data_IF_412777324190
#
_entry.id   IF_412777324190
#
_cell.length_a   1.000
_cell.length_b   1.000
_cell.length_c   1.000
_cell.angle_alpha   90.00
_cell.angle_beta   90.00
_cell.angle_gamma   90.00
#
_symmetry.space_group_name_H-M   'P 1'
#
loop_
_entity.id
_entity.type
_entity.pdbx_description
1 polymer ?
#
# COMPACT_ATOMS: atom_id res chain seq x y z
N UNK A 1 -4.90 0.45 24.47
CA UNK A 1 -4.57 1.16 24.14
C UNK A 1 -5.16 2.03 25.08
N UNK A 2 -6.18 2.14 24.96
CA UNK A 2 -7.93 3.03 25.33
C UNK A 2 -8.12 3.19 26.61
N UNK A 3 -8.00 2.14 27.69
CA UNK A 3 -7.74 1.60 28.65
C UNK A 3 -6.46 2.20 29.44
N UNK A 4 -5.35 2.77 28.68
CA UNK A 4 -4.13 2.89 29.61
C UNK A 4 -3.68 4.85 28.87
N UNK A 5 -4.62 4.55 27.96
CA UNK A 5 -4.74 6.74 28.17
C UNK A 5 -6.05 6.65 27.66
N UNK A 6 -7.07 7.52 28.77
CA UNK A 6 -8.10 7.66 28.90
C UNK A 6 -8.57 8.76 28.20
N UNK A 7 -7.63 9.64 27.69
CA UNK A 7 -7.99 10.84 26.58
C UNK A 7 -7.89 10.73 25.40
N UNK A 8 -7.37 9.64 25.27
CA UNK A 8 -6.89 9.28 24.01
C UNK A 8 -7.97 9.34 22.73
N UNK A 9 -7.56 9.45 21.50
CA UNK A 9 -8.66 9.25 20.47
C UNK A 9 -7.72 8.27 19.77
N UNK A 10 -8.25 7.11 19.27
CA UNK A 10 -7.57 6.02 18.07
C UNK A 10 -7.98 6.37 16.64
N UNK A 11 -7.49 5.82 15.86
CA UNK A 11 -7.76 5.73 14.28
C UNK A 11 -7.26 4.12 14.01
N UNK A 12 -8.19 3.19 14.30
CA UNK A 12 -7.67 2.08 13.88
C UNK A 12 -7.90 2.15 12.30
N UNK A 13 -7.05 1.83 11.10
CA UNK A 13 -6.93 1.47 9.74
C UNK A 13 -6.67 0.10 9.51
N UNK A 14 -7.49 -0.53 8.77
CA UNK A 14 -6.98 -1.78 7.99
C UNK A 14 -7.81 -2.06 6.88
N UNK A 15 -6.73 -3.07 5.45
CA UNK A 15 -7.65 -3.01 4.58
C UNK A 15 -9.13 -3.92 4.35
N UNK A 16 -9.05 -4.97 4.77
CA UNK A 16 -10.13 -5.79 5.19
C UNK A 16 -11.29 -5.18 5.56
N UNK A 17 -12.66 -5.13 4.66
CA UNK A 17 -13.58 -4.99 5.02
C UNK A 17 -14.22 -5.87 6.35
N UNK A 18 -13.83 -6.59 6.55
CA UNK A 18 -14.27 -7.62 7.63
C UNK A 18 -13.50 -7.29 8.93
N UNK A 19 -12.39 -7.28 9.22
CA UNK A 19 -11.29 -7.01 9.96
C UNK A 19 -11.77 -5.46 10.31
N UNK A 20 -12.41 -4.47 9.64
CA UNK A 20 -12.85 -3.44 9.77
C UNK A 20 -14.18 -3.58 10.99
N UNK A 21 -15.24 -3.86 10.13
CA UNK A 21 -16.63 -4.70 10.90
C UNK A 21 -16.28 -4.98 11.88
N UNK A 22 -15.49 -6.27 12.12
CA UNK A 22 -15.37 -6.58 13.54
C UNK A 22 -14.57 -6.10 14.51
N UNK A 23 -13.82 -4.88 13.88
CA UNK A 23 -13.15 -3.74 15.09
C UNK A 23 -14.27 -3.23 14.93
N UNK A 24 -15.02 -2.39 14.50
CA UNK A 24 -15.93 -1.47 14.89
C UNK A 24 -17.01 -2.52 15.58
N UNK A 25 -17.36 -3.44 15.80
CA UNK A 25 -18.00 -4.55 16.56
C UNK A 25 -17.36 -4.80 18.33
N UNK A 26 -16.20 -5.45 18.10
CA UNK A 26 -15.32 -5.22 19.84
C UNK A 26 -15.14 -4.03 20.21
N UNK A 27 -15.12 -2.93 19.48
CA UNK A 27 -15.05 -1.55 20.05
C UNK A 27 -16.12 -0.73 20.13
N UNK A 28 -17.22 -1.13 20.07
CA UNK A 28 -18.68 -0.30 19.70
C UNK A 28 -18.85 0.55 20.57
N UNK A 29 -18.71 0.36 21.89
CA UNK A 29 -18.69 1.57 22.99
C UNK A 29 -17.81 2.70 22.93
N UNK A 30 -16.49 2.35 22.27
CA UNK A 30 -15.39 3.59 22.17
C UNK A 30 -15.40 4.03 21.14
N UNK A 31 -16.23 3.52 19.92
CA UNK A 31 -16.75 4.09 18.79
C UNK A 31 -18.01 4.83 18.96
N UNK A 32 -18.60 4.71 19.81
CA UNK A 32 -20.05 5.51 20.03
C UNK A 32 -19.46 6.63 20.66
N UNK A 33 -18.79 6.56 21.44
CA UNK A 33 -18.10 7.89 22.69
C UNK A 33 -17.20 8.34 22.06
N UNK A 34 -16.85 8.42 20.48
CA UNK A 34 -15.93 9.45 20.14
C UNK A 34 -14.58 9.17 20.32
N UNK A 35 -13.95 8.10 20.86
CA UNK A 35 -12.74 7.85 21.41
C UNK A 35 -12.14 6.71 20.08
N UNK A 36 -12.80 6.01 19.54
CA UNK A 36 -12.15 5.40 18.49
C UNK A 36 -12.99 5.22 17.37
N UNK A 37 -11.98 5.68 15.94
CA UNK A 37 -12.84 5.13 14.86
C UNK A 37 -11.76 4.31 14.05
N UNK A 38 -12.60 3.42 13.79
CA UNK A 38 -12.31 2.56 12.68
C UNK A 38 -12.58 2.60 10.54
N UNK A 39 -11.04 2.63 10.02
CA UNK A 39 -11.24 3.42 8.83
C UNK A 39 -11.28 1.85 7.94
N UNK A 40 -11.73 1.14 7.17
CA UNK A 40 -11.57 1.25 5.48
C UNK A 40 -10.56 1.53 5.50
N UNK A 41 -8.96 1.06 5.03
CA UNK A 41 -8.33 1.91 4.23
C UNK A 41 -6.77 1.51 4.09
N UNK A 42 -5.96 1.40 3.06
CA UNK A 42 -4.63 1.11 2.91
C UNK A 42 -4.11 1.29 1.83
N UNK A 43 -2.44 1.44 1.76
CA UNK A 43 -1.71 1.86 0.51
C UNK A 43 -0.92 0.81 0.44
N UNK A 44 -0.86 -0.04 -0.90
CA UNK A 44 0.64 -0.52 -1.21
C UNK A 44 1.08 0.19 -1.85
N UNK A 45 2.65 0.06 -1.90
CA UNK A 45 3.60 1.36 -2.63
C UNK A 45 4.86 0.36 -2.91
N UNK A 46 4.62 -0.19 -4.39
CA UNK A 46 6.16 -0.28 -4.83
C UNK A 46 7.36 1.08 -5.25
N UNK A 47 8.56 0.86 -4.66
CA UNK A 47 9.34 2.05 -4.87
C UNK A 47 10.53 1.48 -5.46
N UNK A 48 10.73 1.56 -6.88
CA UNK A 48 11.82 0.86 -7.37
C UNK A 48 12.96 1.58 -8.12
N UNK A 49 14.01 1.12 -7.79
CA UNK A 49 15.48 1.91 -8.31
C UNK A 49 15.39 2.44 -10.18
N UNK A 50 14.46 1.17 -10.83
CA UNK A 50 14.69 1.32 -12.49
C UNK A 50 12.63 1.38 -12.68
N UNK A 51 12.86 1.72 -13.91
CA UNK A 51 11.44 1.99 -14.18
C UNK A 51 11.16 0.59 -15.66
N UNK A 52 12.43 -0.08 -15.86
CA UNK A 52 12.10 -0.93 -16.89
C UNK A 52 12.25 -0.10 -18.40
N UNK A 53 13.48 1.26 -18.52
CA UNK A 53 12.94 1.62 -19.31
C UNK A 53 14.64 1.83 -19.67
N UNK A 54 15.43 1.42 -18.51
CA UNK A 54 17.37 1.57 -18.96
C UNK A 54 18.18 0.69 -19.38
N UNK A 55 18.58 0.18 -20.07
CA UNK A 55 19.64 -1.05 -20.92
C UNK A 55 20.46 -0.95 -19.62
N UNK A 56 21.17 0.08 -18.94
CA UNK A 56 21.85 -0.24 -18.14
C UNK A 56 21.69 -0.50 -16.71
N UNK A 57 20.32 -0.94 -16.46
CA UNK A 57 19.95 -1.44 -15.19
C UNK A 57 19.73 -2.76 -15.55
N UNK A 58 19.64 -3.28 -16.82
CA UNK A 58 19.84 -4.98 -17.06
C UNK A 58 20.85 -5.48 -16.52
N UNK A 59 22.54 -5.13 -16.39
CA UNK A 59 23.56 -5.41 -16.25
C UNK A 59 23.26 -6.35 -14.50
N UNK A 60 22.09 -6.02 -13.58
CA UNK A 60 22.03 -6.99 -12.67
C UNK A 60 21.09 -7.80 -12.97
N UNK A 61 20.42 -8.48 -13.72
CA UNK A 61 19.53 -9.28 -14.55
C UNK A 61 20.28 -10.55 -14.54
N UNK A 62 21.35 -10.48 -15.46
CA UNK A 62 22.64 -11.13 -15.27
C UNK A 62 22.88 -11.49 -13.98
N UNK A 63 23.14 -10.77 -13.20
CA UNK A 63 24.52 -11.37 -12.21
C UNK A 63 22.89 -11.95 -11.11
N UNK A 64 22.27 -11.65 -10.87
CA UNK A 64 21.39 -12.37 -9.71
C UNK A 64 19.77 -13.13 -10.81
N UNK A 65 20.60 -14.38 -10.50
CA UNK A 65 19.44 -15.19 -11.51
C UNK A 65 18.07 -15.25 -10.93
N UNK A 66 17.07 -15.28 -11.61
CA UNK A 66 15.32 -14.92 -11.82
C UNK A 66 14.90 -13.24 -11.38
N UNK A 67 16.35 -12.54 -11.05
CA UNK A 67 15.91 -11.10 -11.20
C UNK A 67 15.33 -10.23 -12.54
N UNK A 68 13.84 -10.02 -12.21
CA UNK A 68 13.44 -9.27 -13.25
C UNK A 68 12.77 -7.56 -12.77
N UNK A 69 13.01 -7.07 -13.86
CA UNK A 69 12.76 -5.19 -13.88
C UNK A 69 11.03 -5.49 -14.14
N UNK A 70 10.55 -5.10 -13.29
CA UNK A 70 9.37 -4.84 -13.79
C UNK A 70 8.81 -3.57 -14.28
N UNK A 71 7.85 -3.24 -15.49
CA UNK A 71 8.17 -1.69 -15.74
C UNK A 71 6.16 -1.35 -15.28
N UNK A 72 6.30 -0.44 -15.43
CA UNK A 72 4.95 0.75 -14.87
C UNK A 72 3.33 -0.88 -15.43
N UNK A 73 3.70 -0.95 -16.32
CA UNK A 73 2.26 -2.04 -17.07
C UNK A 73 2.32 -2.71 -16.35
N UNK A 74 3.29 -3.81 -15.84
CA UNK A 74 3.54 -4.92 -15.56
C UNK A 74 2.87 -4.89 -13.79
N UNK A 75 3.57 -3.99 -13.24
CA UNK A 75 3.05 -3.75 -11.58
C UNK A 75 1.41 -3.34 -11.51
N UNK A 76 1.31 -2.48 -12.92
CA UNK A 76 -0.57 -1.80 -12.74
C UNK A 76 -0.90 -3.58 -12.84
N UNK A 77 -0.57 -3.96 -13.91
CA UNK A 77 -1.33 -4.89 -14.08
C UNK A 77 -1.78 -6.02 -12.93
N UNK A 78 -0.30 -6.48 -12.45
CA UNK A 78 -0.67 -6.99 -10.87
C UNK A 78 -1.44 -6.61 -9.56
N UNK A 79 -0.98 -5.08 -9.69
CA UNK A 79 -1.73 -4.62 -8.52
C UNK A 79 -3.26 -4.66 -9.00
N UNK A 80 -4.08 -4.53 -10.23
CA UNK A 80 -5.28 -4.67 -10.75
C UNK A 80 -5.80 -5.55 -9.99
N UNK A 81 -4.75 -7.26 -10.98
CA UNK A 81 -5.06 -8.98 -10.54
C UNK A 81 -5.59 -8.97 -9.08
N UNK A 82 -4.25 -8.32 -8.02
CA UNK A 82 -4.49 -8.46 -6.37
C UNK A 82 -6.00 -7.43 -6.20
N UNK A 83 -6.52 -6.91 -7.02
CA UNK A 83 -7.91 -6.09 -6.47
C UNK A 83 -7.37 -4.82 -6.00
N UNK A 84 -6.68 -4.21 -6.41
CA UNK A 84 -6.68 -2.88 -6.18
C UNK A 84 -6.92 -1.82 -7.27
N UNK A 85 -7.73 -0.89 -6.62
CA UNK A 85 -9.18 0.08 -8.17
C UNK A 85 -8.12 1.45 -8.37
N UNK A 86 -7.58 1.88 -7.56
CA UNK A 86 -7.04 3.31 -7.82
C UNK A 86 -5.45 2.88 -7.33
N UNK A 87 -4.56 2.95 -8.59
CA UNK A 87 -3.00 2.96 -9.07
C UNK A 87 -3.09 4.17 -9.56
N UNK A 88 -1.48 4.88 -9.04
CA UNK A 88 -1.37 5.86 -9.23
C UNK A 88 0.81 5.75 -9.33
N UNK A 89 1.29 6.43 -10.33
CA UNK A 89 2.62 5.81 -11.08
C UNK A 89 3.22 6.90 -11.24
N UNK A 90 4.27 7.69 -10.13
CA UNK A 90 5.09 8.32 -9.95
C UNK A 90 6.31 8.17 -10.57
N UNK A 91 7.19 8.85 -11.50
CA UNK A 91 8.58 8.49 -12.11
C UNK A 91 9.25 9.83 -11.80
N UNK A 92 10.38 9.56 -10.98
CA UNK A 92 11.24 11.09 -11.39
C UNK A 92 12.15 10.90 -12.66
N UNK A 93 12.10 12.28 -13.22
CA UNK A 93 12.34 12.82 -14.13
C UNK A 93 14.06 12.52 -13.82
N UNK A 94 14.64 11.99 -15.25
CA UNK A 94 16.29 11.85 -14.90
C UNK A 94 16.64 10.89 -14.55
N UNK A 95 16.41 10.30 -13.67
CA UNK A 95 16.79 8.98 -12.68
C UNK A 95 15.96 7.37 -12.81
N UNK A 96 15.42 6.99 -13.69
CA UNK A 96 14.86 6.31 -13.64
C UNK A 96 14.13 5.54 -12.68
N UNK A 97 13.60 6.38 -11.72
CA UNK A 97 13.47 5.65 -10.38
C UNK A 97 11.33 5.76 -10.79
N UNK A 98 10.94 4.31 -10.32
CA UNK A 98 9.37 3.98 -10.53
C UNK A 98 8.62 3.85 -9.15
N UNK A 99 7.84 4.39 -8.86
CA UNK A 99 6.70 4.27 -7.74
C UNK A 99 5.58 4.23 -7.92
N UNK A 100 5.07 2.74 -7.62
CA UNK A 100 3.76 2.49 -8.25
C UNK A 100 3.11 2.83 -6.59
N UNK A 101 1.92 3.52 -6.52
CA UNK A 101 0.90 3.66 -5.35
C UNK A 101 -0.26 3.06 -5.40
N UNK A 102 -0.67 1.98 -4.87
CA UNK A 102 -2.31 1.03 -5.06
C UNK A 102 -3.16 1.21 -3.67
N UNK A 103 -4.37 1.90 -3.97
CA UNK A 103 -5.32 2.15 -3.11
C UNK A 103 -6.77 0.93 -3.32
N UNK A 104 -7.02 0.69 -2.63
CA UNK A 104 -8.29 -0.36 -2.40
C UNK A 104 -10.35 0.28 -2.84
#
# INVERSE_FOLDING_TARGET
MLKRYPQAEVTGLDYSAISVKKSQEVNADAVQNGRCRIVQGGVFMVVNEADGKNKADEKWTTIIDGMKIYGKEELERYLREAGFTRIETYRSEGKHRLTVRAVK
#
